data_IF_956567212721
#
_entry.id   IF_956567212721
#
_cell.length_a   1.000
_cell.length_b   1.000
_cell.length_c   1.000
_cell.angle_alpha   90.00
_cell.angle_beta   90.00
_cell.angle_gamma   90.00
#
_symmetry.space_group_name_H-M   'P 1'
#
loop_
_entity.id
_entity.type
_entity.pdbx_description
1 polymer ?
#
# COMPACT_ATOMS: atom_id res chain seq x y z
N UNK A 1 -9.47 1.82 -13.05
CA UNK A 1 -9.96 1.96 -11.82
C UNK A 1 -8.40 2.00 -10.96
N UNK A 2 -8.65 3.77 -9.77
CA UNK A 2 -7.68 4.18 -9.44
C UNK A 2 -7.44 2.77 -7.96
N UNK A 3 -5.81 2.47 -8.03
CA UNK A 3 -5.74 1.09 -7.49
C UNK A 3 -5.21 1.82 -6.03
N UNK A 4 -5.56 0.63 -4.76
CA UNK A 4 -5.05 1.39 -3.72
C UNK A 4 -4.29 2.11 -3.09
N UNK A 5 -3.29 1.54 -3.76
CA UNK A 5 -2.41 2.52 -3.97
C UNK A 5 -2.11 3.90 -4.09
N UNK A 6 -2.99 4.42 -5.29
CA UNK A 6 -3.46 5.69 -5.69
C UNK A 6 -4.05 6.53 -4.93
N UNK A 7 -4.70 5.83 -4.31
CA UNK A 7 -5.48 6.45 -2.83
C UNK A 7 -4.63 6.29 -1.99
N UNK A 8 -3.58 5.64 -1.20
CA UNK A 8 -2.84 5.79 -0.36
C UNK A 8 -1.97 7.25 -0.86
N UNK A 9 -1.38 7.21 -1.87
CA UNK A 9 -0.54 8.58 -2.42
C UNK A 9 -1.60 9.64 -2.69
N UNK A 10 -2.60 9.75 -3.25
CA UNK A 10 -3.21 10.78 -2.60
C UNK A 10 -3.28 11.70 -0.98
N UNK A 11 -3.51 10.43 -0.29
CA UNK A 11 -3.78 11.06 1.22
C UNK A 11 -2.48 11.51 1.52
N UNK A 12 -1.39 11.34 0.85
CA UNK A 12 -0.08 11.35 1.85
C UNK A 12 0.98 12.12 1.23
N UNK A 13 0.68 12.09 0.17
CA UNK A 13 1.59 13.49 -0.57
C UNK A 13 1.53 15.08 -0.58
N UNK A 14 1.91 15.79 -0.24
CA UNK A 14 1.85 17.05 -0.10
C UNK A 14 1.26 17.39 -0.82
N UNK A 15 0.06 18.60 -0.94
CA UNK A 15 -0.46 19.31 -1.67
C UNK A 15 0.29 20.09 -2.40
N UNK A 16 0.03 19.64 -3.58
CA UNK A 16 0.82 20.43 -5.23
C UNK A 16 0.78 21.79 -4.76
N UNK A 17 1.85 22.39 -4.41
CA UNK A 17 2.75 23.90 -4.10
C UNK A 17 1.69 24.88 -5.11
N UNK A 18 1.32 24.52 -6.72
CA UNK A 18 0.78 25.28 -7.51
C UNK A 18 -0.95 25.55 -6.90
N UNK A 19 -1.63 24.05 -6.45
CA UNK A 19 -2.99 24.00 -6.52
C UNK A 19 -2.52 25.57 -5.29
N UNK A 20 -1.62 24.82 -4.42
CA UNK A 20 -1.61 25.60 -3.05
C UNK A 20 -1.49 26.84 -3.47
N UNK A 21 -0.83 27.62 -4.22
CA UNK A 21 -0.61 29.18 -5.12
C UNK A 21 -2.24 29.17 -5.43
N UNK A 22 -3.16 28.52 -6.33
CA UNK A 22 -4.11 28.70 -6.27
C UNK A 22 -4.98 29.02 -5.54
N UNK A 23 -5.08 27.91 -4.78
CA UNK A 23 -6.15 28.27 -3.08
C UNK A 23 -5.87 29.67 -2.89
N UNK A 24 -4.62 30.18 -2.45
CA UNK A 24 -4.07 31.10 -1.56
C UNK A 24 -4.34 32.46 -2.50
N UNK A 25 -4.65 32.65 -3.66
CA UNK A 25 -5.29 33.53 -4.86
C UNK A 25 -6.21 33.41 -4.39
N UNK A 26 -7.01 32.37 -4.52
CA UNK A 26 -8.88 32.28 -3.97
C UNK A 26 -9.03 33.06 -2.34
N UNK A 27 -8.51 32.57 -2.02
CA UNK A 27 -8.28 33.22 -0.28
C UNK A 27 -8.18 34.23 -0.48
N UNK A 28 -7.26 34.73 -1.21
CA UNK A 28 -6.75 36.71 -0.84
C UNK A 28 -8.10 37.06 -1.23
N UNK A 29 -8.69 36.88 -2.22
CA UNK A 29 -9.71 37.34 -3.28
C UNK A 29 -10.82 37.33 -1.97
N UNK A 30 -11.82 35.85 -1.79
CA UNK A 30 -12.73 36.48 -0.67
C UNK A 30 -12.30 36.70 0.58
N UNK A 31 -11.26 36.86 0.94
CA UNK A 31 -11.15 37.69 2.46
C UNK A 31 -11.25 39.13 1.98
N UNK A 32 -11.12 39.79 0.90
CA UNK A 32 -11.07 41.53 0.13
C UNK A 32 -10.21 41.84 0.89
N UNK A 33 -8.92 41.69 0.78
CA UNK A 33 -7.63 42.87 0.94
C UNK A 33 -7.62 43.45 1.95
N UNK A 34 -7.97 42.75 3.22
CA UNK A 34 -7.92 42.92 4.59
C UNK A 34 -5.82 43.11 4.98
N UNK A 35 -5.28 44.34 4.73
CA UNK A 35 -3.76 44.26 5.02
C UNK A 35 -3.89 43.93 7.05
N UNK A 36 -3.58 42.73 6.99
CA UNK A 36 -2.96 42.50 8.83
C UNK A 36 -1.74 42.28 8.56
N UNK A 37 -1.35 42.60 9.76
CA UNK A 37 0.20 42.66 10.22
C UNK A 37 1.32 41.50 9.63
N UNK A 38 2.20 42.17 10.20
CA UNK A 38 3.41 41.44 9.91
C UNK A 38 3.59 40.00 10.41
N UNK A 39 3.64 38.87 9.64
CA UNK A 39 4.32 37.58 9.74
C UNK A 39 3.67 36.24 8.26
N UNK A 40 4.59 35.62 7.73
CA UNK A 40 3.84 34.25 7.03
C UNK A 40 2.97 33.85 7.60
N UNK A 41 1.43 34.17 7.08
CA UNK A 41 0.38 33.35 7.54
C UNK A 41 1.14 31.54 7.73
N UNK A 42 1.37 31.03 8.45
CA UNK A 42 1.56 29.19 8.69
C UNK A 42 0.17 28.67 8.22
N UNK A 43 0.23 28.52 6.97
CA UNK A 43 -0.80 27.91 6.13
C UNK A 43 -0.10 26.45 6.80
N UNK A 44 -1.42 25.48 7.52
CA UNK A 44 -1.21 24.53 8.13
C UNK A 44 -1.08 23.14 7.07
N UNK A 45 -0.01 22.93 6.63
CA UNK A 45 0.54 22.28 6.21
C UNK A 45 0.14 20.54 6.71
N UNK A 46 -0.92 20.66 6.59
CA UNK A 46 -1.40 19.08 7.98
C UNK A 46 -1.53 18.28 6.11
N UNK A 47 -0.09 17.73 6.13
CA UNK A 47 -0.31 16.34 5.37
C UNK A 47 -1.33 15.43 5.92
N UNK A 48 -2.19 14.40 4.87
CA UNK A 48 -2.80 13.68 5.76
C UNK A 48 -2.47 12.16 5.84
N UNK A 49 -3.22 11.70 6.79
CA UNK A 49 -2.67 10.14 7.31
C UNK A 49 -3.84 8.92 7.01
N UNK A 50 -2.92 7.90 6.51
CA UNK A 50 -3.48 6.38 6.34
C UNK A 50 -3.24 5.79 7.43
N UNK A 51 -4.28 4.90 8.08
CA UNK A 51 -4.05 4.10 8.92
C UNK A 51 -4.68 2.55 8.84
N UNK A 52 -3.49 1.66 8.49
CA UNK A 52 -3.25 0.17 8.03
C UNK A 52 -3.52 -0.43 9.28
N UNK A 53 -4.41 -1.22 9.60
CA UNK A 53 -4.52 -2.14 10.56
C UNK A 53 -4.94 -3.82 10.59
N UNK A 54 -4.58 -4.68 11.30
CA UNK A 54 -5.44 -5.64 11.63
C UNK A 54 -6.18 -5.88 12.79
N UNK A 55 -6.20 -7.16 13.54
CA UNK A 55 -6.55 -7.23 14.71
C UNK A 55 -4.74 -6.94 15.59
N UNK A 56 -3.76 -7.70 15.44
CA UNK A 56 -2.90 -7.68 16.22
C UNK A 56 -2.06 -7.04 15.99
N UNK A 57 -2.00 -6.34 14.42
CA UNK A 57 -0.88 -5.85 13.81
C UNK A 57 0.37 -6.37 13.76
N UNK A 58 0.69 -7.85 13.55
CA UNK A 58 1.66 -8.70 13.61
C UNK A 58 2.21 -9.04 12.28
N UNK A 59 0.82 -9.67 11.17
CA UNK A 59 1.01 -10.22 10.00
C UNK A 59 0.91 -9.21 8.79
N UNK A 60 -1.19 -9.42 9.19
CA UNK A 60 -1.73 -9.20 7.66
C UNK A 60 -1.63 -7.91 7.71
N UNK A 61 -1.41 -6.30 8.27
CA UNK A 61 -1.72 -5.30 8.15
C UNK A 61 -0.12 -4.93 7.92
N UNK A 62 1.14 -6.00 8.18
CA UNK A 62 2.09 -4.73 7.91
C UNK A 62 2.53 -5.30 6.17
N UNK A 63 2.06 -6.78 5.95
CA UNK A 63 2.27 -7.26 4.79
C UNK A 63 1.63 -6.39 3.74
N UNK A 64 0.85 -5.87 4.07
CA UNK A 64 0.19 -4.91 3.47
C UNK A 64 1.01 -3.32 3.11
N UNK A 65 0.96 -3.22 4.12
CA UNK A 65 2.49 -1.91 4.23
C UNK A 65 3.57 -1.92 3.76
N UNK A 66 4.07 -3.16 3.81
CA UNK A 66 5.70 -4.01 2.74
C UNK A 66 5.52 -4.04 1.51
N UNK A 67 3.83 -4.25 1.15
CA UNK A 67 3.90 -3.82 -0.27
C UNK A 67 3.67 -2.80 -0.91
N UNK A 68 3.02 -1.87 0.01
CA UNK A 68 2.62 -0.63 -1.02
C UNK A 68 4.37 0.16 -0.55
N UNK A 69 5.30 0.06 0.19
CA UNK A 69 6.31 0.51 -0.11
C UNK A 69 7.36 -0.13 -0.84
N UNK A 70 7.49 -1.19 -1.08
CA UNK A 70 8.15 -2.37 -2.11
C UNK A 70 7.49 -1.63 -3.62
N UNK A 71 6.22 -1.36 -3.61
CA UNK A 71 5.84 -0.46 -4.95
C UNK A 71 6.20 1.26 -5.14
N UNK A 72 6.38 1.64 -3.97
CA UNK A 72 6.17 3.20 -4.14
C UNK A 72 7.63 3.14 -4.07
N UNK A 73 8.64 2.76 -3.66
CA UNK A 73 10.12 3.06 -3.46
C UNK A 73 10.54 1.98 -4.32
N UNK A 74 10.18 1.43 -5.69
CA UNK A 74 10.66 -0.09 -6.00
C UNK A 74 11.89 -0.58 -5.00
N UNK A 75 11.69 -1.06 -4.67
CA UNK A 75 12.51 -1.65 -3.60
C UNK A 75 12.46 -2.92 -3.65
N UNK A 76 13.50 -4.45 -3.18
CA UNK A 76 12.71 -5.61 -2.98
C UNK A 76 12.40 -5.77 -1.32
N UNK A 77 11.62 -6.93 -1.52
CA UNK A 77 10.90 -7.58 0.06
C UNK A 77 12.22 -7.49 1.32
N UNK A 78 13.41 -7.87 0.76
CA UNK A 78 13.98 -7.62 2.15
C UNK A 78 14.50 -6.93 2.61
N UNK A 79 15.27 -5.51 1.73
CA UNK A 79 15.22 -4.31 2.12
C UNK A 79 13.83 -3.89 2.96
N UNK A 80 12.99 -3.78 2.38
CA UNK A 80 11.80 -3.42 2.60
C UNK A 80 11.18 -3.61 4.18
N UNK A 81 11.08 -5.02 4.11
CA UNK A 81 11.05 -5.51 5.75
C UNK A 81 11.65 -5.52 6.55
N UNK A 82 13.18 -5.38 6.34
CA UNK A 82 13.86 -4.57 7.25
C UNK A 82 13.62 -3.68 7.91
N UNK A 83 13.42 -2.80 6.83
CA UNK A 83 13.06 -0.96 7.85
C UNK A 83 11.71 -0.97 8.30
N UNK A 84 10.85 -1.56 7.63
CA UNK A 84 9.77 -1.75 8.29
C UNK A 84 9.98 -2.50 10.01
N UNK A 85 10.29 -3.27 10.27
CA UNK A 85 10.91 -4.26 11.24
C UNK A 85 11.32 -3.80 12.12
N UNK A 86 12.09 -2.52 11.83
CA UNK A 86 13.07 -1.91 12.58
C UNK A 86 11.97 -1.03 13.56
N UNK A 87 10.78 -0.18 12.53
CA UNK A 87 9.94 0.84 13.05
C UNK A 87 9.35 -0.01 13.89
N UNK A 88 9.07 -1.38 14.02
CA UNK A 88 7.58 -2.43 14.55
C UNK A 88 8.57 -3.68 14.05
N UNK A 89 9.12 -3.80 15.74
CA UNK A 89 9.86 -4.93 15.46
C UNK A 89 8.83 -6.03 16.13
N UNK A 90 7.39 -6.34 16.48
CA UNK A 90 6.24 -7.49 16.36
C UNK A 90 5.84 -7.80 15.15
N UNK A 91 6.30 -7.27 14.26
CA UNK A 91 5.94 -7.71 12.88
C UNK A 91 6.36 -8.95 12.15
N UNK A 92 5.73 -9.99 12.03
CA UNK A 92 6.23 -11.09 11.67
C UNK A 92 4.69 -11.62 10.60
N UNK A 93 5.13 -11.22 8.96
CA UNK A 93 4.14 -11.79 7.49
C UNK A 93 4.38 -13.61 8.02
N UNK A 94 3.07 -13.98 7.89
CA UNK A 94 2.83 -15.39 8.17
C UNK A 94 3.95 -16.10 6.97
N UNK A 95 4.37 -17.30 6.53
CA UNK A 95 5.37 -17.53 4.95
C UNK A 95 4.19 -17.59 4.35
N UNK A 96 3.29 -17.68 3.21
CA UNK A 96 2.46 -17.59 2.80
C UNK A 96 2.62 -16.05 2.45
N UNK A 97 2.22 -15.15 3.10
CA UNK A 97 2.31 -13.82 3.01
C UNK A 97 3.95 -13.34 2.08
N UNK A 98 5.00 -13.72 3.24
CA UNK A 98 6.21 -13.52 2.33
C UNK A 98 6.23 -14.17 0.75
N UNK A 99 5.87 -15.88 0.96
CA UNK A 99 6.05 -15.86 -0.86
C UNK A 99 4.84 -14.72 -1.58
N UNK A 100 3.89 -14.56 -0.98
CA UNK A 100 3.22 -12.86 -1.67
C UNK A 100 3.66 -12.43 -1.74
N UNK A 101 4.51 -11.76 -1.25
CA UNK A 101 5.92 -10.17 -1.35
C UNK A 101 6.80 -10.94 -2.34
N UNK A 102 7.37 -11.65 -2.26
CA UNK A 102 8.40 -11.67 -3.39
C UNK A 102 7.17 -12.23 -4.62
N UNK A 103 6.77 -12.66 -4.94
CA UNK A 103 6.01 -13.02 -6.28
C UNK A 103 5.52 -11.29 -6.47
N UNK A 104 4.98 -10.83 -5.72
CA UNK A 104 4.93 -9.12 -6.18
C UNK A 104 6.22 -8.53 -6.05
N UNK A 105 7.01 -8.64 -6.08
CA UNK A 105 8.41 -8.10 -6.58
C UNK A 105 8.85 -8.54 -7.75
N UNK A 106 8.71 -9.82 -7.79
CA UNK A 106 9.07 -10.90 -9.30
C UNK A 106 8.14 -10.50 -10.79
N UNK A 107 6.81 -10.12 -10.15
CA UNK A 107 5.76 -9.59 -11.28
C UNK A 107 6.36 -8.09 -11.65
N UNK A 108 7.33 -7.29 -10.74
CA UNK A 108 7.93 -5.95 -10.76
C UNK A 108 6.17 -4.95 -10.12
N UNK A 109 5.55 -5.62 -9.28
CA UNK A 109 4.50 -4.75 -8.55
C UNK A 109 3.34 -4.41 -9.45
N UNK A 110 2.75 -5.27 -10.51
CA UNK A 110 1.74 -4.88 -11.20
C UNK A 110 1.40 -6.63 -11.65
N UNK A 111 0.89 -7.22 -11.22
CA UNK A 111 0.56 -8.86 -11.71
C UNK A 111 -0.21 -9.38 -13.38
N UNK A 112 -1.20 -8.13 -13.31
CA UNK A 112 -1.57 -8.66 -14.79
C UNK A 112 -0.47 -7.92 -15.81
N UNK A 113 -0.82 -8.31 -17.20
CA UNK A 113 0.00 -8.07 -18.46
C UNK A 113 -1.38 -6.75 -19.32
N UNK A 114 -2.28 -6.83 -18.88
CA UNK A 114 -3.01 -6.20 -19.33
C UNK A 114 -4.28 -5.38 -18.23
N UNK A 115 -4.77 -4.06 -18.86
CA UNK A 115 -5.40 -3.46 -18.02
C UNK A 115 -6.63 -3.94 -18.06
N UNK A 116 -6.89 -4.61 -18.28
CA UNK A 116 -8.37 -5.46 -17.81
C UNK A 116 -8.25 -6.11 -17.17
N UNK A 117 -7.24 -6.95 -16.49
CA UNK A 117 -7.03 -7.63 -15.53
C UNK A 117 -7.16 -9.36 -15.82
N UNK A 118 -7.30 -9.92 -17.08
CA UNK A 118 -7.95 -10.99 -17.71
C UNK A 118 -6.22 -11.86 -17.61
N UNK A 119 -5.22 -11.65 -18.17
CA UNK A 119 -4.20 -11.89 -18.07
C UNK A 119 -3.22 -11.85 -17.37
N UNK A 120 -3.42 -12.68 -16.29
CA UNK A 120 -1.85 -12.93 -15.06
C UNK A 120 -0.53 -12.57 -15.65
N UNK A 121 0.42 -12.50 -15.29
CA UNK A 121 2.02 -12.37 -15.76
C UNK A 121 1.92 -14.03 -15.57
N UNK A 122 3.31 -14.67 -15.62
CA UNK A 122 3.46 -16.18 -15.53
C UNK A 122 4.13 -16.65 -14.29
N UNK A 123 4.62 -15.48 -13.85
CA UNK A 123 5.05 -15.94 -11.96
C UNK A 123 3.90 -16.27 -11.02
N UNK A 124 2.55 -14.92 -11.26
CA UNK A 124 2.06 -14.90 -10.67
C UNK A 124 0.93 -15.83 -10.46
N UNK A 125 0.91 -16.55 -12.19
CA UNK A 125 -0.06 -17.51 -12.70
C UNK A 125 0.26 -18.57 -12.20
N UNK A 126 1.53 -19.12 -12.48
CA UNK A 126 1.91 -20.18 -11.41
C UNK A 126 1.83 -20.64 -10.13
N UNK A 127 2.22 -19.54 -9.02
CA UNK A 127 1.60 -19.26 -8.20
C UNK A 127 0.18 -19.63 -7.69
N UNK A 128 -0.62 -19.11 -8.43
CA UNK A 128 -2.08 -19.32 -8.08
C UNK A 128 -2.66 -20.69 -8.32
N UNK A 129 -1.66 -21.63 -9.75
CA UNK A 129 -2.38 -22.81 -10.08
C UNK A 129 -1.13 -23.50 -8.87
N UNK A 130 -0.40 -23.35 -8.38
CA UNK A 130 0.04 -24.04 -6.69
C UNK A 130 -0.97 -23.94 -5.70
N UNK A 131 -0.94 -22.87 -5.42
CA UNK A 131 -2.06 -22.58 -4.01
C UNK A 131 -3.45 -22.45 -4.38
N UNK A 132 -4.05 -22.94 -5.33
CA UNK A 132 -5.42 -24.21 -5.86
C UNK A 132 -5.00 -25.70 -5.73
N UNK A 133 -3.51 -26.18 -6.01
CA UNK A 133 -3.48 -27.77 -5.49
C UNK A 133 -3.38 -27.95 -3.94
N UNK A 134 -2.93 -27.44 -3.29
CA UNK A 134 -2.65 -27.30 -2.16
C UNK A 134 -3.79 -27.03 -1.18
N UNK A 135 -4.97 -26.29 -1.79
CA UNK A 135 -6.86 -26.32 -1.09
C UNK A 135 -6.79 -27.90 -1.66
N UNK A 136 -7.00 -27.78 -2.91
CA UNK A 136 -7.70 -29.37 -3.69
C UNK A 136 -7.27 -30.70 -2.16
N UNK A 137 -5.40 -30.97 -2.11
CA UNK A 137 -4.94 -32.03 -1.17
C UNK A 137 -5.60 -31.63 0.37
N UNK A 138 -5.58 -30.08 0.48
CA UNK A 138 -5.95 -30.13 2.07
C UNK A 138 -7.57 -30.39 2.35
N UNK A 139 -8.43 -30.21 1.14
CA UNK A 139 -9.76 -30.85 1.81
C UNK A 139 -9.86 -32.27 1.27
N UNK A 140 -8.92 -33.08 0.30
CA UNK A 140 -9.12 -34.16 0.28
C UNK A 140 -8.19 -35.07 1.76
N UNK A 141 -7.10 -34.34 2.40
CA UNK A 141 -7.00 -34.81 3.41
C UNK A 141 -7.97 -34.66 4.28
N UNK A 142 -8.79 -33.79 4.74
CA UNK A 142 -10.10 -33.31 5.96
C UNK A 142 -11.12 -34.35 6.07
N UNK A 143 -11.11 -35.31 5.01
CA UNK A 143 -12.45 -36.42 4.85
C UNK A 143 -11.97 -37.11 6.14
N UNK A 144 -10.92 -37.45 6.65
CA UNK A 144 -11.11 -38.59 7.58
C UNK A 144 -10.93 -38.73 9.36
N UNK A 145 -11.35 -37.37 9.52
CA UNK A 145 -11.57 -36.93 10.76
C UNK A 145 -12.79 -37.04 11.43
N UNK A 146 -14.38 -37.33 12.22
CA UNK A 146 -15.28 -37.32 12.22
C UNK A 146 -15.46 -36.47 13.94
N UNK A 147 -16.54 -36.22 13.51
CA UNK A 147 -17.33 -35.27 14.51
C UNK A 147 -16.82 -35.31 16.19
#
# INVERSE_FOLDING_TARGET
MSEICDFIDQQTEPPDLLSLLEQAEEESMRLGGACIGDGPLSIGMEQGKVLVHCTQGVSRSPTVVIAYLMRKQRRGFEAVYADVKVKRREIEPSENFVQQLRIWEEVGYEVWEDKGRTKPKRAYQAFLDKTARMVEEEDEGNYHGGW
#
